data_IF_584227834628
#
_entry.id   IF_584227834628
#
_cell.length_a   1.000
_cell.length_b   1.000
_cell.length_c   1.000
_cell.angle_alpha   90.00
_cell.angle_beta   90.00
_cell.angle_gamma   90.00
#
_symmetry.space_group_name_H-M   'P 1'
#
loop_
_entity.id
_entity.type
_entity.pdbx_description
1 polymer ?
#
# COMPACT_ATOMS: atom_id res chain seq x y z
N UNK A 1 -25.25 5.85 48.17
CA UNK A 1 -24.56 6.53 46.70
C UNK A 1 -23.16 5.99 46.87
N UNK A 2 -22.82 5.53 45.68
CA UNK A 2 -21.29 5.15 46.67
C UNK A 2 -20.82 5.47 45.21
N UNK A 3 -19.99 6.40 45.44
CA UNK A 3 -18.69 7.61 44.74
C UNK A 3 -17.91 5.91 43.57
N UNK A 4 -18.44 6.03 42.79
CA UNK A 4 -17.02 5.25 41.89
C UNK A 4 -16.58 6.08 41.10
N UNK A 5 -15.41 6.31 42.36
CA UNK A 5 -14.38 6.88 41.80
C UNK A 5 -13.26 6.39 41.21
N UNK A 6 -12.58 6.26 39.66
CA UNK A 6 -11.57 6.11 39.18
C UNK A 6 -10.05 6.87 40.26
N UNK A 7 -10.48 5.97 41.08
CA UNK A 7 -8.63 6.05 42.11
C UNK A 7 -7.45 5.82 40.83
N UNK A 8 -6.65 6.79 40.33
CA UNK A 8 -5.68 6.54 39.43
C UNK A 8 -4.89 5.45 40.75
N UNK A 9 -4.18 4.37 39.87
CA UNK A 9 -3.02 3.93 40.31
C UNK A 9 -2.22 4.68 40.86
N UNK A 10 -1.39 5.07 42.00
CA UNK A 10 -0.43 5.57 41.61
C UNK A 10 0.54 4.92 42.19
N UNK A 11 0.58 3.98 41.88
CA UNK A 11 1.99 3.01 41.67
C UNK A 11 2.85 3.05 40.09
N UNK A 12 2.09 3.95 39.35
CA UNK A 12 2.31 3.88 37.78
C UNK A 12 3.33 5.09 38.44
N UNK A 13 3.24 6.26 39.28
CA UNK A 13 4.03 7.23 39.52
C UNK A 13 5.08 7.32 40.39
N UNK A 14 5.34 5.61 40.80
CA UNK A 14 6.51 5.47 41.94
C UNK A 14 7.75 5.93 41.03
N UNK A 15 9.00 5.66 42.16
CA UNK A 15 10.29 6.15 41.55
C UNK A 15 10.82 4.94 40.89
N UNK A 16 11.68 5.44 39.70
CA UNK A 16 11.80 4.87 38.36
C UNK A 16 12.51 2.82 39.05
N UNK A 17 12.24 2.40 38.91
CA UNK A 17 13.18 0.74 38.97
C UNK A 17 14.35 1.07 38.37
N UNK A 18 15.43 0.66 39.45
CA UNK A 18 16.95 0.79 39.16
C UNK A 18 17.20 -0.31 37.52
N UNK A 19 17.40 0.51 36.51
CA UNK A 19 17.61 -0.26 35.52
C UNK A 19 18.76 -0.97 35.93
N UNK A 20 18.15 -2.11 35.74
CA UNK A 20 19.76 -3.45 35.63
C UNK A 20 20.47 -3.08 34.71
N UNK A 21 21.61 -2.65 34.44
CA UNK A 21 22.41 -3.28 33.19
C UNK A 21 22.95 -4.60 32.65
N UNK A 22 22.05 -5.17 32.53
CA UNK A 22 22.08 -6.38 32.11
C UNK A 22 22.68 -6.27 30.80
N UNK A 23 23.72 -6.86 30.65
CA UNK A 23 24.81 -6.91 29.51
C UNK A 23 24.19 -7.82 28.40
N UNK A 24 23.30 -7.39 27.45
CA UNK A 24 22.76 -7.81 26.80
C UNK A 24 23.40 -8.91 25.93
N UNK A 25 23.15 -10.58 25.81
CA UNK A 25 23.48 -11.48 24.93
C UNK A 25 23.69 -11.16 23.34
N UNK A 26 25.02 -10.94 22.40
CA UNK A 26 25.23 -10.59 21.48
C UNK A 26 23.93 -11.31 20.39
N UNK A 27 23.08 -10.96 20.13
CA UNK A 27 21.96 -11.02 19.07
C UNK A 27 22.82 -11.10 17.74
N UNK A 28 22.15 -12.65 17.31
CA UNK A 28 22.37 -13.22 16.06
C UNK A 28 21.26 -13.43 15.28
N UNK A 29 20.52 -11.96 14.17
CA UNK A 29 19.85 -11.76 13.81
C UNK A 29 19.86 -13.45 13.43
N UNK A 30 18.96 -13.65 12.83
CA UNK A 30 18.44 -15.14 11.59
C UNK A 30 18.98 -14.31 10.40
N UNK A 31 19.44 -14.80 9.71
CA UNK A 31 20.30 -15.16 8.08
C UNK A 31 19.06 -15.29 7.16
N UNK A 32 18.28 -14.59 6.48
CA UNK A 32 17.77 -15.14 5.48
C UNK A 32 18.71 -15.38 3.95
N UNK A 33 18.46 -16.68 3.12
CA UNK A 33 19.34 -17.10 2.25
C UNK A 33 18.81 -16.22 1.15
N UNK A 34 19.49 -15.37 0.45
CA UNK A 34 19.18 -14.69 -0.66
C UNK A 34 18.40 -15.62 -2.06
N UNK A 35 17.11 -15.20 -2.20
CA UNK A 35 16.51 -15.96 -2.77
C UNK A 35 15.95 -17.61 -2.41
N UNK A 36 15.72 -17.30 -1.61
CA UNK A 36 15.08 -18.53 -0.89
C UNK A 36 13.70 -19.10 -1.63
N UNK A 37 12.74 -18.10 -1.64
CA UNK A 37 11.51 -18.60 -2.93
C UNK A 37 12.01 -18.96 -4.14
N UNK A 38 13.11 -18.89 -4.75
CA UNK A 38 13.60 -20.07 -5.50
C UNK A 38 13.67 -21.76 -5.55
N UNK A 39 14.48 -21.76 -4.21
CA UNK A 39 14.39 -22.95 -3.99
C UNK A 39 13.11 -24.16 -3.86
N UNK A 40 13.18 -25.85 -3.94
CA UNK A 40 12.66 -26.61 -3.77
C UNK A 40 11.54 -26.16 -2.87
N UNK A 41 11.15 -25.34 -2.41
CA UNK A 41 10.17 -25.44 -0.86
C UNK A 41 8.72 -25.38 -1.42
N UNK A 42 8.50 -26.16 -2.25
CA UNK A 42 7.12 -26.63 -2.69
C UNK A 42 6.57 -28.09 -2.47
N UNK A 43 8.48 -29.23 -1.32
CA UNK A 43 8.23 -30.21 -1.52
C UNK A 43 7.24 -30.25 -0.03
N UNK A 44 6.98 -29.28 0.76
CA UNK A 44 6.01 -29.00 1.81
C UNK A 44 4.32 -29.32 1.37
N UNK A 45 3.68 -30.15 1.97
CA UNK A 45 1.98 -30.27 2.13
C UNK A 45 1.31 -29.41 2.49
N UNK A 46 2.41 -28.46 2.80
CA UNK A 46 1.76 -27.12 4.00
C UNK A 46 1.38 -26.02 2.79
N UNK A 47 -0.27 -25.64 3.15
CA UNK A 47 -0.81 -24.72 2.05
C UNK A 47 -0.93 -23.13 2.57
N UNK A 48 -0.25 -23.10 3.89
CA UNK A 48 0.42 -21.70 3.94
C UNK A 48 2.05 -21.31 3.56
N UNK A 49 2.40 -22.30 3.77
CA UNK A 49 3.80 -22.08 3.26
C UNK A 49 4.16 -21.98 1.73
N UNK A 50 3.11 -22.91 0.79
CA UNK A 50 3.15 -22.49 -0.71
C UNK A 50 2.10 -21.71 -0.71
N UNK A 51 1.70 -20.95 -0.33
CA UNK A 51 0.67 -19.34 -0.06
C UNK A 51 2.29 -18.30 -0.13
N UNK A 52 2.90 -18.80 1.02
CA UNK A 52 3.66 -17.84 1.29
C UNK A 52 5.02 -17.59 0.25
N UNK A 53 5.54 -18.70 -0.36
CA UNK A 53 6.56 -19.54 -1.33
C UNK A 53 6.03 -18.63 -2.51
N UNK A 54 4.83 -18.65 -3.51
CA UNK A 54 4.01 -17.85 -4.30
C UNK A 54 3.90 -16.69 -4.23
N UNK A 55 3.38 -16.13 -3.05
CA UNK A 55 3.33 -14.46 -3.17
C UNK A 55 4.78 -14.00 -3.23
N UNK A 56 6.03 -14.86 -2.45
CA UNK A 56 7.26 -13.87 -2.23
C UNK A 56 7.79 -14.15 -3.66
N UNK A 57 7.84 -15.21 -4.37
CA UNK A 57 8.06 -15.45 -6.18
C UNK A 57 7.18 -14.26 -6.63
N UNK A 58 6.04 -13.70 -6.60
CA UNK A 58 5.85 -12.89 -7.52
C UNK A 58 5.80 -11.61 -6.90
N UNK A 59 6.15 -11.00 -5.53
CA UNK A 59 6.95 -9.70 -5.14
C UNK A 59 8.39 -10.00 -5.82
N UNK A 60 9.49 -11.01 -5.47
CA UNK A 60 10.57 -10.89 -6.44
C UNK A 60 10.56 -10.61 -7.70
N UNK A 61 9.63 -11.40 -8.56
CA UNK A 61 9.61 -11.08 -10.50
C UNK A 61 8.84 -9.63 -10.32
N UNK A 62 8.15 -9.54 -9.47
CA UNK A 62 7.52 -7.73 -9.87
C UNK A 62 8.43 -6.68 -9.34
N UNK A 63 9.60 -7.44 -8.65
CA UNK A 63 11.14 -5.98 -8.69
C UNK A 63 12.00 -6.34 -9.56
N UNK A 64 11.80 -7.83 -9.93
CA UNK A 64 12.75 -7.49 -11.03
C UNK A 64 12.29 -7.31 -12.72
N UNK A 65 11.11 -6.86 -12.75
CA UNK A 65 10.47 -6.21 -13.40
C UNK A 65 9.90 -7.33 -14.44
N UNK A 66 9.96 -8.58 -14.27
CA UNK A 66 9.21 -9.53 -14.72
C UNK A 66 7.58 -10.02 -14.43
N UNK A 67 7.20 -8.66 -14.92
CA UNK A 67 5.65 -9.17 -14.85
C UNK A 67 4.63 -10.12 -14.93
N UNK A 68 5.19 -11.12 -16.14
CA UNK A 68 4.34 -12.11 -16.72
C UNK A 68 4.67 -13.08 -15.62
N UNK A 69 5.77 -13.12 -15.36
CA UNK A 69 6.16 -14.48 -14.13
C UNK A 69 5.48 -13.64 -12.68
N UNK A 70 5.90 -12.81 -12.51
CA UNK A 70 4.85 -12.06 -11.06
C UNK A 70 3.50 -12.80 -11.19
N UNK A 71 2.65 -12.54 -12.52
CA UNK A 71 1.44 -12.51 -12.77
C UNK A 71 0.78 -13.61 -12.37
N UNK A 72 1.90 -15.01 -12.89
CA UNK A 72 2.11 -16.21 -13.24
C UNK A 72 1.81 -16.76 -11.24
N UNK A 73 3.09 -16.58 -11.04
CA UNK A 73 3.43 -16.29 -9.67
C UNK A 73 1.92 -16.18 -8.37
N UNK A 74 1.40 -14.83 -8.47
CA UNK A 74 0.47 -14.69 -7.79
C UNK A 74 -1.06 -15.37 -8.35
N UNK A 75 -1.00 -16.10 -9.46
CA UNK A 75 -1.77 -16.54 -9.75
C UNK A 75 -1.95 -18.12 -9.44
N UNK A 76 -1.08 -18.77 -9.30
CA UNK A 76 -0.55 -19.74 -8.21
C UNK A 76 -0.67 -19.48 -6.89
N UNK A 77 -0.56 -18.30 -5.98
CA UNK A 77 -0.57 -17.65 -4.87
C UNK A 77 -2.28 -17.85 -4.28
N UNK A 78 -3.21 -17.24 -5.23
CA UNK A 78 -4.59 -16.94 -4.88
C UNK A 78 -5.04 -18.57 -4.61
N UNK A 79 -4.46 -20.18 -5.32
CA UNK A 79 -4.93 -21.09 -5.66
C UNK A 79 -4.70 -21.51 -3.88
N UNK A 80 -4.18 -21.31 -3.12
CA UNK A 80 -3.63 -21.95 -1.91
C UNK A 80 -4.44 -20.64 -0.58
N UNK A 81 -4.41 -19.49 -1.02
CA UNK A 81 -5.14 -18.58 -0.14
C UNK A 81 -6.32 -19.05 0.37
N UNK A 82 -7.19 -19.30 1.70
CA UNK A 82 -7.86 -19.99 2.65
C UNK A 82 -9.15 -19.00 2.05
N UNK A 83 -10.20 -19.10 2.06
CA UNK A 83 -11.58 -17.68 1.96
C UNK A 83 -11.46 -17.01 2.24
N UNK A 84 -11.16 -17.21 4.10
CA UNK A 84 -11.00 -16.23 5.05
C UNK A 84 -9.92 -15.22 5.41
N UNK A 85 -8.91 -15.70 4.24
CA UNK A 85 -8.06 -14.73 4.47
C UNK A 85 -7.96 -13.75 3.59
N UNK A 86 -8.50 -12.36 3.48
CA UNK A 86 -8.87 -11.30 2.81
C UNK A 86 -7.68 -10.49 2.38
N UNK A 87 -6.99 -10.43 3.61
CA UNK A 87 -5.41 -9.51 3.91
C UNK A 87 -4.75 -9.66 2.50
N UNK A 88 -4.45 -11.03 2.48
CA UNK A 88 -3.07 -12.09 1.42
C UNK A 88 -4.09 -12.05 -0.18
N UNK A 89 -5.03 -12.42 0.22
CA UNK A 89 -6.05 -12.39 -1.19
C UNK A 89 -6.24 -10.64 -1.68
N UNK A 90 -6.07 -9.70 -1.40
CA UNK A 90 -6.07 -8.64 -1.16
C UNK A 90 -5.16 -8.08 -1.82
N UNK A 91 -3.63 -8.24 -0.76
CA UNK A 91 -2.59 -8.06 -1.62
C UNK A 91 -2.21 -8.35 -2.94
N UNK A 92 -2.55 -9.59 -3.15
CA UNK A 92 -1.72 -10.56 -4.21
C UNK A 92 -2.98 -10.07 -5.27
N UNK A 93 -4.44 -9.38 -5.54
CA UNK A 93 -4.91 -8.77 -6.37
C UNK A 93 -4.46 -8.09 -6.80
N UNK A 94 -4.04 -6.70 -5.44
CA UNK A 94 -3.27 -5.09 -6.60
C UNK A 94 -2.01 -6.04 -6.60
N UNK A 95 -1.03 -6.72 -6.61
CA UNK A 95 -0.08 -7.10 -7.11
C UNK A 95 -0.22 -7.07 -8.37
N UNK A 96 -1.52 -8.12 -8.61
CA UNK A 96 -1.93 -8.67 -10.21
C UNK A 96 -2.22 -7.08 -11.01
N UNK A 97 -2.96 -6.35 -10.35
CA UNK A 97 -3.36 -5.25 -10.66
C UNK A 97 -2.14 -4.42 -11.71
N UNK A 98 -1.71 -4.46 -10.53
CA UNK A 98 -0.10 -3.61 -10.75
C UNK A 98 0.92 -4.46 -12.00
N UNK A 99 0.82 -5.95 -12.65
CA UNK A 99 1.45 -6.68 -13.02
C UNK A 99 0.33 -6.02 -14.62
N UNK A 100 -0.69 -6.72 -14.50
CA UNK A 100 -1.59 -5.99 -15.91
C UNK A 100 -1.35 -5.03 -16.60
N UNK A 101 -1.14 -3.89 -15.38
CA UNK A 101 -0.92 -1.95 -15.83
C UNK A 101 0.47 -2.28 -16.66
N UNK A 102 1.37 -2.98 -16.14
CA UNK A 102 2.65 -2.50 -16.55
C UNK A 102 3.09 -3.64 -17.71
N UNK A 103 2.08 -4.80 -18.37
CA UNK A 103 1.95 -5.92 -19.17
C UNK A 103 1.09 -4.75 -20.51
N UNK A 104 0.70 -3.64 -19.44
CA UNK A 104 -0.23 -3.07 -21.06
C UNK A 104 -1.67 -3.58 -20.91
N UNK A 105 -2.42 -4.28 -20.34
CA UNK A 105 -3.67 -5.10 -20.14
C UNK A 105 -4.40 -4.24 -19.14
N UNK A 106 -4.97 -3.09 -19.82
CA UNK A 106 -5.40 -2.17 -19.08
C UNK A 106 -6.97 -2.82 -18.66
N UNK A 107 -8.15 -3.39 -19.36
CA UNK A 107 -9.43 -4.13 -19.04
C UNK A 107 -9.10 -5.36 -17.60
N UNK A 108 -8.18 -6.31 -18.33
CA UNK A 108 -7.97 -7.03 -17.15
C UNK A 108 -7.22 -6.38 -15.25
N UNK A 109 -6.61 -5.25 -15.43
CA UNK A 109 -6.44 -4.22 -14.26
C UNK A 109 -7.55 -4.19 -13.65
N UNK A 110 -8.62 -3.80 -14.85
CA UNK A 110 -9.54 -3.06 -14.20
C UNK A 110 -11.33 -4.24 -13.73
N UNK A 111 -10.64 -5.19 -14.49
CA UNK A 111 -11.58 -6.17 -13.60
C UNK A 111 -11.29 -6.58 -12.46
N UNK A 112 -9.85 -6.43 -12.04
CA UNK A 112 -8.96 -7.11 -10.68
C UNK A 112 -9.26 -5.54 -9.81
N UNK A 113 -9.45 -4.47 -10.23
CA UNK A 113 -9.61 -3.54 -9.42
C UNK A 113 -11.49 -3.54 -8.46
N UNK A 114 -12.36 -3.86 -10.08
CA UNK A 114 -13.66 -4.20 -9.39
C UNK A 114 -14.20 -4.67 -8.76
N UNK A 115 -12.91 -6.50 -8.34
CA UNK A 115 -13.20 -7.02 -7.46
C UNK A 115 -12.72 -6.77 -6.27
N UNK A 116 -11.77 -5.97 -5.82
CA UNK A 116 -10.89 -5.49 -5.12
C UNK A 116 -11.90 -4.35 -4.33
N UNK A 117 -12.90 -4.10 -5.15
CA UNK A 117 -14.17 -3.05 -4.26
C UNK A 117 -14.86 -3.35 -3.89
N UNK A 118 -15.68 -4.54 -4.05
CA UNK A 118 -16.41 -5.54 -3.95
C UNK A 118 -15.91 -5.75 -2.49
N UNK A 119 -14.92 -5.71 -2.36
CA UNK A 119 -13.88 -6.51 -0.71
C UNK A 119 -13.76 -5.29 0.07
N UNK A 120 -14.03 -3.98 -0.29
CA UNK A 120 -13.42 -3.05 0.39
C UNK A 120 -14.16 -2.82 2.02
N UNK A 121 -13.99 -2.96 3.02
CA UNK A 121 -14.77 -2.95 4.28
C UNK A 121 -14.47 -1.28 4.91
N UNK A 122 -13.10 -0.58 5.00
CA UNK A 122 -13.16 0.33 5.53
C UNK A 122 -12.09 1.50 4.76
N UNK A 123 -11.80 2.67 4.98
CA UNK A 123 -11.31 3.78 4.82
C UNK A 123 -9.82 3.43 3.80
N UNK A 124 -9.25 2.75 4.92
CA UNK A 124 -7.76 2.34 4.41
C UNK A 124 -8.05 1.56 2.83
N UNK A 125 -9.00 0.48 2.96
CA UNK A 125 -9.34 -0.40 1.77
C UNK A 125 -9.29 0.62 0.16
N UNK A 126 -10.45 1.63 0.56
CA UNK A 126 -10.75 2.53 -0.46
C UNK A 126 -9.74 3.56 -1.12
N UNK A 127 -8.83 3.72 0.21
CA UNK A 127 -7.80 4.57 -0.32
C UNK A 127 -6.48 3.71 -1.30
N UNK A 128 -6.78 2.61 -0.51
CA UNK A 128 -5.46 1.75 -1.80
C UNK A 128 -5.61 1.63 -3.04
N UNK A 129 -6.88 1.06 -2.95
CA UNK A 129 -8.30 1.09 -3.82
C UNK A 129 -7.86 2.28 -5.14
N UNK A 130 -8.20 3.55 -4.57
CA UNK A 130 -8.46 4.84 -5.58
C UNK A 130 -6.87 5.02 -6.23
N UNK A 131 -5.71 4.98 -5.25
CA UNK A 131 -4.48 5.13 -5.41
C UNK A 131 -3.90 3.52 -6.84
N UNK A 132 -4.34 2.57 -6.27
CA UNK A 132 -4.43 1.62 -7.60
C UNK A 132 -4.88 2.31 -8.78
N UNK A 133 -6.37 2.72 -8.66
CA UNK A 133 -6.87 3.33 -9.79
C UNK A 133 -6.29 4.62 -10.35
N UNK A 134 -5.61 5.25 -9.54
CA UNK A 134 -4.47 6.44 -10.37
C UNK A 134 -3.55 6.03 -11.09
N UNK A 135 -2.68 4.95 -10.40
CA UNK A 135 -1.71 4.75 -11.24
C UNK A 135 -2.40 3.50 -12.48
N UNK A 136 -3.30 3.12 -12.76
CA UNK A 136 -3.74 2.15 -13.54
C UNK A 136 -3.91 3.61 -14.69
N UNK A 137 -4.93 4.16 -14.11
CA UNK A 137 -5.43 5.41 -15.38
C UNK A 137 -4.11 6.33 -15.91
N UNK A 138 -3.37 6.50 -15.17
CA UNK A 138 -1.91 7.40 -15.51
C UNK A 138 -0.99 7.23 -16.43
N UNK A 139 -1.22 5.43 -16.24
CA UNK A 139 -0.50 4.48 -17.16
C UNK A 139 -1.26 4.99 -18.21
N UNK A 140 -2.38 4.08 -18.09
CA UNK A 140 -3.06 4.28 -19.82
C UNK A 140 -3.43 5.19 -20.12
N UNK A 141 -2.73 6.89 -19.67
CA UNK A 141 -3.06 8.40 -20.29
C UNK A 141 -5.04 8.79 -19.79
N UNK A 142 -5.99 7.88 -19.14
CA UNK A 142 -7.02 8.23 -18.86
C UNK A 142 -6.99 9.61 -18.12
N UNK A 143 -6.98 10.73 -18.27
CA UNK A 143 -6.65 11.87 -17.28
C UNK A 143 -8.21 11.95 -17.15
N UNK A 144 -9.35 12.12 -17.82
CA UNK A 144 -10.46 12.60 -16.88
C UNK A 144 -10.36 11.03 -15.77
N UNK A 145 -10.70 10.33 -15.46
CA UNK A 145 -10.75 8.67 -14.92
C UNK A 145 -9.21 9.34 -13.68
N UNK A 146 -8.12 9.28 -13.69
CA UNK A 146 -7.21 9.51 -13.13
C UNK A 146 -7.44 10.87 -12.06
N UNK A 147 -8.46 12.02 -12.69
CA UNK A 147 -8.51 13.16 -11.87
C UNK A 147 -9.99 12.65 -11.07
N UNK A 148 -11.14 11.80 -11.70
CA UNK A 148 -12.07 11.45 -10.69
C UNK A 148 -11.84 10.53 -9.48
N UNK A 149 -10.40 9.60 -9.94
CA UNK A 149 -10.13 9.29 -8.46
C UNK A 149 -9.40 10.05 -7.63
N UNK A 150 -9.03 11.14 -7.82
CA UNK A 150 -7.88 11.85 -7.05
C UNK A 150 -9.29 12.87 -6.60
N UNK A 151 -9.88 13.11 -7.28
CA UNK A 151 -10.93 14.27 -6.35
C UNK A 151 -11.53 13.25 -5.00
N UNK A 152 -11.99 12.07 -5.27
CA UNK A 152 -12.56 11.00 -4.31
C UNK A 152 -11.68 10.67 -3.25
N UNK A 153 -9.89 10.85 -3.35
CA UNK A 153 -9.26 10.72 -2.40
C UNK A 153 -9.00 12.05 -1.64
N UNK A 154 -9.36 13.09 -2.68
CA UNK A 154 -9.62 14.72 -1.69
C UNK A 154 -10.12 14.78 -0.62
N UNK A 155 -11.74 14.30 -1.22
CA UNK A 155 -13.09 14.09 -0.26
C UNK A 155 -12.90 12.94 0.58
N UNK A 156 -12.05 11.66 0.63
CA UNK A 156 -12.26 10.69 1.25
C UNK A 156 -10.90 11.46 2.56
N UNK A 157 -9.94 12.10 2.39
CA UNK A 157 -9.08 12.49 2.83
C UNK A 157 -8.39 13.41 2.76
N UNK A 158 -9.61 14.70 3.08
CA UNK A 158 -8.72 16.16 2.87
C UNK A 158 -8.03 17.15 3.89
N UNK A 159 -7.53 15.87 4.81
CA UNK A 159 -6.12 16.96 5.37
C UNK A 159 -4.70 16.44 4.22
N UNK A 160 -4.90 15.66 3.79
CA UNK A 160 -4.05 15.02 3.06
C UNK A 160 -3.51 15.80 1.94
N UNK A 161 -2.34 16.77 2.13
CA UNK A 161 -1.60 17.39 1.00
C UNK A 161 -1.49 16.86 -0.38
N UNK A 162 -0.85 15.87 -0.21
CA UNK A 162 -0.10 14.76 -1.60
C UNK A 162 -1.52 14.30 -2.59
N UNK A 163 -2.64 14.32 -2.17
CA UNK A 163 -3.94 14.20 -2.75
C UNK A 163 -4.25 15.10 -4.09
N UNK A 164 -4.26 16.81 -2.96
CA UNK A 164 -4.32 18.14 -3.75
C UNK A 164 -3.19 18.40 -4.56
N UNK A 165 -2.32 18.05 -4.20
CA UNK A 165 -1.02 18.20 -4.68
C UNK A 165 -1.05 17.48 -6.39
N UNK A 166 -1.33 16.15 -6.34
CA UNK A 166 -1.35 15.14 -7.44
C UNK A 166 -2.54 15.46 -8.22
N UNK A 167 -3.54 16.07 -7.74
CA UNK A 167 -4.84 16.66 -8.12
C UNK A 167 -4.68 18.06 -9.34
N UNK A 168 -3.79 19.01 -8.50
CA UNK A 168 -3.61 20.08 -8.97
C UNK A 168 -2.38 19.89 -10.23
N UNK A 169 -1.23 19.16 -10.22
CA UNK A 169 -0.49 18.94 -11.63
C UNK A 169 -1.81 18.34 -12.58
N UNK A 170 -1.92 17.53 -12.00
CA UNK A 170 -3.04 16.82 -13.59
C UNK A 170 -3.68 17.64 -14.10
N UNK A 171 -4.59 18.53 -13.26
CA UNK A 171 -5.21 20.10 -13.71
C UNK A 171 -4.52 21.11 -14.60
N UNK A 172 -3.20 21.77 -14.27
CA UNK A 172 -2.34 22.04 -14.76
C UNK A 172 -1.72 21.66 -16.22
N UNK A 173 -1.67 20.49 -16.11
CA UNK A 173 -1.16 19.65 -17.38
C UNK A 173 -2.44 19.37 -18.45
N UNK A 174 -4.07 20.04 -18.15
CA UNK A 174 -4.76 19.90 -19.02
C UNK A 174 -5.14 21.22 -19.19
N UNK A 175 -4.60 22.32 -18.82
CA UNK A 175 -4.50 23.69 -19.00
C UNK A 175 -3.21 24.24 -19.88
N UNK A 176 -2.25 23.48 -20.22
CA UNK A 176 -1.30 23.76 -20.82
C UNK A 176 -1.32 23.39 -22.15
N UNK A 177 -1.32 24.78 -23.09
CA UNK A 177 -1.76 24.60 -24.88
C UNK A 177 -0.67 23.73 -25.37
N UNK A 178 0.63 23.28 -24.89
CA UNK A 178 1.78 22.92 -25.71
C UNK A 178 1.97 21.88 -24.78
N UNK A 179 1.61 20.42 -25.32
CA UNK A 179 2.55 19.20 -23.95
C UNK A 179 3.67 19.03 -24.61
N UNK A 180 4.24 19.24 -25.18
CA UNK A 180 5.88 19.27 -25.63
C UNK A 180 7.31 19.82 -24.79
N UNK A 181 7.55 18.84 -24.09
CA UNK A 181 8.96 19.46 -23.30
C UNK A 181 8.93 19.63 -22.13
N UNK A 182 8.37 18.18 -21.36
CA UNK A 182 8.40 18.32 -20.22
C UNK A 182 8.50 16.57 -19.42
N UNK A 183 9.62 15.80 -20.03
CA UNK A 183 9.97 14.18 -19.51
C UNK A 183 10.92 14.88 -18.36
N UNK A 184 10.01 15.43 -17.34
CA UNK A 184 11.38 15.78 -16.03
C UNK A 184 10.45 14.50 -15.37
N UNK A 185 11.36 12.69 -15.94
CA UNK A 185 11.01 11.66 -14.65
C UNK A 185 11.55 11.76 -13.40
N UNK A 186 10.49 12.42 -13.08
CA UNK A 186 10.58 12.27 -11.07
C UNK A 186 9.78 10.87 -10.80
N UNK A 187 10.93 10.42 -11.26
CA UNK A 187 11.46 9.05 -10.19
C UNK A 187 10.51 9.01 -8.89
N UNK A 188 9.22 8.82 -8.66
CA UNK A 188 8.46 8.10 -7.43
C UNK A 188 9.58 7.10 -7.31
N UNK A 189 10.59 7.33 -6.39
CA UNK A 189 11.20 6.30 -5.75
C UNK A 189 10.22 5.25 -5.01
N UNK A 190 9.84 3.98 -5.02
CA UNK A 190 9.03 3.26 -4.55
C UNK A 190 9.01 3.57 -2.93
N UNK A 191 8.41 4.12 -2.04
CA UNK A 191 8.00 4.42 -0.59
C UNK A 191 7.37 3.06 -0.82
N UNK A 192 8.29 2.34 -0.36
CA UNK A 192 7.45 0.66 0.45
C UNK A 192 6.55 1.47 1.56
N UNK A 193 5.23 1.35 1.39
CA UNK A 193 4.34 1.44 2.94
C UNK A 193 5.05 0.36 3.78
N UNK A 194 6.19 0.98 4.63
CA UNK A 194 6.49 0.29 6.03
C UNK A 194 5.13 1.16 6.86
N UNK A 195 4.56 0.96 6.80
CA UNK A 195 3.46 0.78 8.61
C UNK A 195 4.53 1.05 9.58
N UNK A 196 5.32 2.11 10.20
CA UNK A 196 5.08 1.74 11.42
C UNK A 196 4.63 3.55 12.08
N UNK A 197 4.13 3.42 13.36
CA UNK A 197 3.80 4.45 14.33
C UNK A 197 4.46 5.52 14.78
N UNK A 198 3.86 6.93 14.95
CA UNK A 198 5.38 7.58 15.56
C UNK A 198 4.92 8.98 14.93
N UNK A 199 4.41 10.17 15.40
CA UNK A 199 3.67 10.72 16.23
C UNK A 199 4.08 12.21 16.25
N UNK A 200 3.27 13.25 17.09
CA UNK A 200 3.30 14.68 17.14
C UNK A 200 4.04 15.09 16.07
N UNK A 201 3.09 15.69 15.59
CA UNK A 201 3.23 17.59 15.74
C UNK A 201 2.86 19.16 14.87
N UNK A 202 1.86 19.54 14.54
CA UNK A 202 1.19 20.35 14.34
C UNK A 202 2.15 21.38 13.76
N UNK A 203 1.49 22.42 12.57
CA UNK A 203 1.25 23.81 12.88
C UNK A 203 1.09 24.44 11.27
N UNK A 204 -0.02 25.19 11.44
CA UNK A 204 -0.24 26.13 10.08
C UNK A 204 -0.86 25.22 8.66
N UNK A 205 -1.85 26.01 7.80
CA UNK A 205 -2.81 27.59 8.19
C UNK A 205 -3.38 27.73 7.24
N UNK A 206 -5.09 27.78 8.28
CA UNK A 206 -6.17 28.65 7.60
C UNK A 206 -6.27 29.36 6.41
N UNK A 207 -7.40 28.72 5.60
CA UNK A 207 -8.02 29.80 4.67
C UNK A 207 -7.88 29.21 3.51
N UNK A 208 -8.45 28.18 2.79
CA UNK A 208 -9.23 28.35 1.84
C UNK A 208 -10.86 28.08 1.72
N UNK A 209 -11.29 28.77 2.58
CA UNK A 209 -12.76 29.56 1.52
C UNK A 209 -12.50 30.30 0.04
N UNK A 210 -13.31 30.29 -0.65
CA UNK A 210 -13.35 31.21 -2.08
C UNK A 210 -13.04 30.95 -3.03
N UNK A 211 -12.97 29.94 -4.06
CA UNK A 211 -13.77 30.14 -5.33
C UNK A 211 -14.77 29.52 -6.12
N UNK A 212 -15.43 30.01 -6.80
CA UNK A 212 -16.94 29.65 -7.46
C UNK A 212 -16.41 28.21 -8.31
#
# INVERSE_FOLDING_TARGET
MELFGSTFDDSVFSEARDRVCESLTSYNPKMCEAEFCESAALETDDAIEKQKVYKFRGDLAMRKGNYQKALEAYSSCLQWIADNNLTIRRDVLEGMARCCTKLGQRDRALDLVDLLSKEASNTCHLTSLLLLKVSIHEHFGSVRSKISCLQQLCSLLPFNPWHWLSLGQVCLQLLDPNPAIGKQSHHFSRCCFCVVPLGCSVICLQQWKVCM
#
